data_IF_298574352543
#
_entry.id   IF_298574352543
#
_cell.length_a   1.000
_cell.length_b   1.000
_cell.length_c   1.000
_cell.angle_alpha   90.00
_cell.angle_beta   90.00
_cell.angle_gamma   90.00
#
_symmetry.space_group_name_H-M   'P 1'
#
loop_
_entity.id
_entity.type
_entity.pdbx_description
1 polymer ?
#
# COMPACT_ATOMS: atom_id res chain seq x y z
N UNK A 1 16.98 -20.24 12.22
CA UNK A 1 16.38 -21.01 13.27
C UNK A 1 15.05 -21.62 12.87
N UNK A 2 15.17 -22.22 13.92
CA UNK A 2 13.66 -23.50 14.05
C UNK A 2 12.39 -23.06 14.04
N UNK A 3 11.44 -23.71 13.41
CA UNK A 3 9.96 -22.55 13.20
C UNK A 3 9.68 -23.23 15.32
N UNK A 4 10.17 -24.00 15.68
CA UNK A 4 9.82 -24.30 17.17
C UNK A 4 10.55 -23.31 18.02
N UNK A 5 11.49 -23.42 17.66
CA UNK A 5 12.04 -22.14 18.28
C UNK A 5 11.54 -21.06 17.97
N UNK A 6 10.97 -20.44 17.13
CA UNK A 6 10.40 -19.18 17.14
C UNK A 6 8.83 -19.39 17.98
N UNK A 7 7.84 -20.71 17.80
CA UNK A 7 6.89 -20.52 18.31
C UNK A 7 7.27 -20.62 19.66
N UNK A 8 8.06 -21.51 20.45
CA UNK A 8 8.87 -21.39 21.96
C UNK A 8 8.45 -20.20 22.64
N UNK A 9 9.71 -19.53 21.65
CA UNK A 9 10.22 -17.88 22.48
C UNK A 9 8.72 -17.22 22.45
N UNK A 10 8.07 -17.28 21.61
CA UNK A 10 6.73 -16.72 21.44
C UNK A 10 5.64 -17.20 22.82
N UNK A 11 5.76 -18.54 23.11
CA UNK A 11 4.88 -18.90 24.02
C UNK A 11 5.32 -18.65 25.38
N UNK A 12 6.86 -18.56 25.61
CA UNK A 12 7.34 -18.49 26.79
C UNK A 12 7.16 -16.60 27.22
N UNK A 13 7.69 -15.59 26.07
CA UNK A 13 7.52 -14.50 26.24
C UNK A 13 5.41 -14.16 26.88
N UNK A 14 4.67 -14.59 25.92
CA UNK A 14 3.17 -14.42 26.50
C UNK A 14 3.15 -14.97 27.87
N UNK A 15 3.88 -15.96 28.18
CA UNK A 15 3.92 -16.56 29.69
C UNK A 15 4.38 -15.56 30.85
N UNK A 16 5.77 -15.02 30.43
CA UNK A 16 6.32 -14.42 31.38
C UNK A 16 5.41 -12.79 31.54
N UNK A 17 4.69 -12.46 30.37
CA UNK A 17 3.64 -11.15 30.53
C UNK A 17 2.66 -11.59 31.36
N UNK A 18 1.94 -12.75 30.62
CA UNK A 18 0.88 -12.92 31.61
C UNK A 18 1.49 -13.26 33.43
N UNK A 19 2.30 -14.05 33.34
CA UNK A 19 2.58 -13.58 34.69
C UNK A 19 3.18 -12.38 35.38
N UNK A 20 3.34 -11.56 34.72
CA UNK A 20 3.73 -10.08 35.18
C UNK A 20 2.37 -9.35 35.68
N UNK A 21 1.37 -9.46 35.20
CA UNK A 21 0.30 -9.16 35.00
C UNK A 21 -0.76 -9.42 36.03
N UNK A 22 -0.20 -11.15 36.34
CA UNK A 22 -0.92 -11.44 37.23
C UNK A 22 -0.13 -11.43 38.88
N UNK A 23 1.26 -10.55 39.06
CA UNK A 23 1.58 -10.45 40.10
C UNK A 23 1.27 -9.09 40.91
N UNK A 24 0.28 -8.30 39.83
CA UNK A 24 0.18 -7.18 41.02
C UNK A 24 -1.07 -7.94 41.76
N UNK A 25 -1.24 -7.31 43.15
CA UNK A 25 -1.92 -7.37 44.06
C UNK A 25 -3.49 -7.15 43.88
N UNK A 26 -4.17 -8.09 43.01
CA UNK A 26 -5.34 -8.03 42.72
C UNK A 26 -6.70 -7.94 43.16
N UNK A 27 -6.57 -9.07 44.49
CA UNK A 27 -7.22 -9.26 45.69
C UNK A 27 -7.53 -8.26 46.65
N UNK A 28 -6.67 -7.53 46.90
CA UNK A 28 -6.07 -6.18 47.47
C UNK A 28 -6.77 -5.25 47.21
N UNK A 29 -6.40 -4.70 45.54
CA UNK A 29 -6.96 -3.76 44.51
C UNK A 29 -8.33 -3.79 44.51
N UNK A 30 -9.26 -5.00 44.81
CA UNK A 30 -10.43 -5.45 44.30
C UNK A 30 -11.26 -4.18 45.18
N UNK A 31 -11.13 -4.87 46.59
CA UNK A 31 -12.03 -3.63 48.18
C UNK A 31 -11.76 -2.11 47.52
N UNK A 32 -10.77 -1.59 47.44
CA UNK A 32 -10.85 -0.60 47.38
C UNK A 32 -11.28 0.42 46.33
N UNK A 33 -10.82 -0.42 44.98
CA UNK A 33 -11.67 -0.03 43.89
C UNK A 33 -13.12 -0.10 44.16
N UNK A 34 -13.36 -1.30 44.55
CA UNK A 34 -15.35 -1.24 44.69
C UNK A 34 -15.22 -0.03 45.88
N UNK A 35 -15.12 0.01 46.60
CA UNK A 35 -15.10 1.40 47.36
C UNK A 35 -15.16 2.60 46.78
N UNK A 36 -14.04 3.27 46.04
CA UNK A 36 -14.04 3.89 44.87
C UNK A 36 -14.98 4.06 43.91
N UNK A 37 -15.47 2.97 43.38
CA UNK A 37 -16.19 2.85 42.62
C UNK A 37 -18.12 2.86 43.17
N UNK A 38 -17.99 2.96 44.26
CA UNK A 38 -19.61 3.08 44.91
C UNK A 38 -19.36 4.64 45.65
N UNK A 39 -18.87 5.32 45.42
CA UNK A 39 -18.37 6.64 46.06
C UNK A 39 -18.49 7.71 44.59
N UNK A 40 -17.75 7.39 43.75
CA UNK A 40 -18.28 7.89 42.57
C UNK A 40 -19.62 7.52 42.53
N UNK A 41 -20.37 6.60 42.51
CA UNK A 41 -21.99 6.59 41.91
C UNK A 41 -22.19 7.05 43.20
N UNK A 42 -22.56 7.33 44.30
CA UNK A 42 -22.74 7.70 45.88
C UNK A 42 -23.03 9.90 45.10
N UNK A 43 -21.75 10.01 44.87
CA UNK A 43 -21.64 11.39 44.25
C UNK A 43 -22.26 11.97 42.93
N UNK A 44 -22.92 10.92 42.22
CA UNK A 44 -23.65 10.66 41.41
C UNK A 44 -22.87 11.47 39.90
N UNK A 45 -21.74 11.32 40.20
CA UNK A 45 -20.27 11.03 38.87
C UNK A 45 -20.19 10.18 38.03
N UNK A 46 -20.49 8.66 39.03
CA UNK A 46 -20.41 7.19 37.86
C UNK A 46 -21.58 6.83 37.68
N UNK A 47 -22.75 6.25 36.45
CA UNK A 47 -23.65 5.86 36.08
C UNK A 47 -24.02 4.47 37.05
N UNK A 48 -25.11 4.10 37.83
CA UNK A 48 -24.92 2.97 38.21
C UNK A 48 -24.89 1.74 37.58
N UNK A 49 -25.75 1.76 36.37
CA UNK A 49 -25.18 0.46 35.29
C UNK A 49 -23.85 -0.08 34.73
N UNK A 50 -22.65 1.28 34.73
CA UNK A 50 -21.70 1.25 34.44
C UNK A 50 -20.75 0.53 35.89
N UNK A 51 -20.95 0.89 37.04
CA UNK A 51 -20.51 0.79 37.77
C UNK A 51 -20.50 -0.70 38.43
N UNK A 52 -22.12 -1.00 37.90
CA UNK A 52 -22.03 -2.49 38.24
C UNK A 52 -21.55 -3.62 37.07
N UNK A 53 -21.64 -3.15 36.30
CA UNK A 53 -20.72 -3.90 35.07
C UNK A 53 -18.95 -4.18 34.89
N UNK A 54 -18.67 -3.03 35.88
CA UNK A 54 -16.75 -2.64 36.01
C UNK A 54 -17.15 -3.86 37.55
N UNK A 55 -17.58 -3.87 38.40
CA UNK A 55 -17.80 -4.78 39.60
C UNK A 55 -17.99 -6.12 39.47
N UNK A 56 -18.71 -6.43 38.36
CA UNK A 56 -18.88 -7.58 38.00
C UNK A 56 -17.24 -8.56 37.49
N UNK A 57 -16.28 -7.54 36.36
CA UNK A 57 -15.06 -8.04 36.27
C UNK A 57 -14.07 -8.58 37.22
N UNK A 58 -14.38 -7.60 38.73
CA UNK A 58 -12.99 -8.22 39.37
C UNK A 58 -13.17 -9.60 39.72
N UNK A 59 -14.53 -10.28 39.78
CA UNK A 59 -14.61 -11.86 40.40
C UNK A 59 -13.56 -12.57 38.87
N UNK A 60 -14.02 -11.84 38.07
CA UNK A 60 -12.76 -12.57 36.94
C UNK A 60 -11.57 -12.24 36.92
N UNK A 61 -11.09 -11.02 37.45
CA UNK A 61 -9.80 -10.59 37.59
C UNK A 61 -9.04 -11.36 38.60
N UNK A 62 -9.54 -11.28 39.84
CA UNK A 62 -8.80 -12.33 40.61
C UNK A 62 -9.38 -13.91 40.20
N UNK A 63 -10.10 -14.00 39.99
CA UNK A 63 -10.04 -15.74 39.91
C UNK A 63 -8.79 -16.31 38.61
N UNK A 64 -8.54 -15.41 37.73
CA UNK A 64 -7.43 -15.22 36.32
C UNK A 64 -6.30 -15.13 37.58
N UNK A 65 -6.06 -14.16 38.21
CA UNK A 65 -4.67 -13.88 38.65
C UNK A 65 -3.87 -15.51 39.51
N UNK A 66 -4.84 -16.70 39.86
CA UNK A 66 -4.51 -17.33 40.66
C UNK A 66 -4.73 -18.70 39.56
N UNK A 67 -5.18 -18.52 38.38
CA UNK A 67 -5.06 -19.34 37.38
C UNK A 67 -4.20 -19.82 37.07
N UNK A 68 -3.98 -20.64 35.59
CA UNK A 68 -2.96 -21.30 34.56
C UNK A 68 -3.26 -20.34 33.17
N UNK A 69 -4.50 -19.71 33.01
CA UNK A 69 -4.79 -18.97 31.98
C UNK A 69 -3.95 -17.97 31.62
N UNK A 70 -3.44 -17.53 30.22
CA UNK A 70 -2.99 -16.55 30.10
C UNK A 70 -3.89 -15.06 30.05
N UNK A 71 -5.25 -15.12 29.90
CA UNK A 71 -5.90 -14.12 29.62
C UNK A 71 -6.93 -14.21 30.83
N UNK A 72 -8.04 -13.03 31.37
CA UNK A 72 -9.44 -13.32 32.01
C UNK A 72 -10.30 -13.71 30.82
N UNK A 73 -11.23 -14.38 31.58
CA UNK A 73 -12.74 -14.57 30.69
C UNK A 73 -13.16 -12.85 30.61
N UNK A 74 -13.86 -13.27 29.17
CA UNK A 74 -14.43 -11.99 28.45
C UNK A 74 -13.82 -10.65 28.14
N UNK A 75 -12.54 -10.53 29.01
CA UNK A 75 -11.46 -9.42 28.24
C UNK A 75 -11.79 -8.45 26.83
N UNK A 76 -11.93 -8.87 26.16
CA UNK A 76 -12.44 -8.34 24.98
C UNK A 76 -14.23 -7.70 24.85
N UNK A 77 -14.81 -8.64 25.94
CA UNK A 77 -16.40 -8.28 25.15
C UNK A 77 -17.11 -8.10 26.45
N UNK A 78 -16.59 -7.79 27.40
CA UNK A 78 -17.12 -7.33 28.86
C UNK A 78 -16.41 -5.72 29.24
N UNK A 79 -17.18 -4.87 28.81
CA UNK A 79 -17.46 -3.27 29.19
C UNK A 79 -16.92 -2.46 30.32
N UNK A 80 -17.08 -3.35 31.45
CA UNK A 80 -16.10 -3.26 33.17
C UNK A 80 -15.04 -3.06 32.65
N UNK A 81 -14.13 -3.97 31.90
CA UNK A 81 -12.82 -3.65 31.58
C UNK A 81 -12.44 -2.76 31.04
N UNK A 82 -12.58 -2.62 29.78
CA UNK A 82 -12.80 -0.71 29.28
C UNK A 82 -12.64 0.05 29.82
N UNK A 83 -14.05 -0.06 30.65
CA UNK A 83 -14.20 1.06 31.59
C UNK A 83 -13.59 1.42 32.69
N UNK A 84 -12.54 0.59 32.95
CA UNK A 84 -11.58 0.78 34.08
C UNK A 84 -10.18 0.48 33.82
N UNK A 85 -10.00 1.75 32.74
CA UNK A 85 -8.59 1.77 32.17
C UNK A 85 -8.94 3.71 32.86
N UNK A 86 -7.64 4.32 32.64
CA UNK A 86 -7.39 5.85 32.77
C UNK A 86 -8.41 6.65 31.75
N UNK A 87 -8.21 5.64 30.86
CA UNK A 87 -9.13 6.74 29.52
C UNK A 87 -10.46 6.46 29.36
N UNK A 88 -11.06 4.98 29.90
CA UNK A 88 -12.33 4.25 29.92
C UNK A 88 -12.88 4.91 30.92
N UNK A 89 -12.37 5.19 32.62
CA UNK A 89 -13.27 6.34 32.98
C UNK A 89 -13.53 7.37 33.06
N UNK A 90 -12.32 8.06 32.34
CA UNK A 90 -12.28 9.94 32.41
C UNK A 90 -13.69 10.08 31.02
N UNK A 91 -14.13 9.18 30.25
CA UNK A 91 -14.95 9.15 29.45
C UNK A 91 -16.35 8.87 29.83
N UNK A 92 -16.53 8.13 30.98
CA UNK A 92 -17.76 7.85 31.55
C UNK A 92 -18.16 8.57 32.30
N UNK A 93 -17.37 9.44 33.17
CA UNK A 93 -17.75 9.97 34.48
C UNK A 93 -18.09 11.75 33.92
N UNK A 94 -19.34 11.70 34.90
CA UNK A 94 -19.66 13.11 34.78
C UNK A 94 -19.41 13.87 35.85
N UNK A 95 -18.75 15.57 35.29
CA UNK A 95 -18.85 16.90 36.15
C UNK A 95 -17.02 16.86 35.40
N UNK A 96 -16.68 18.21 35.70
CA UNK A 96 -15.42 18.89 35.59
C UNK A 96 -14.17 18.12 36.22
N UNK A 97 -14.37 17.62 37.18
CA UNK A 97 -13.50 16.89 38.03
C UNK A 97 -12.93 15.95 37.67
N UNK A 98 -11.26 15.82 37.82
CA UNK A 98 -10.20 14.74 37.24
C UNK A 98 -11.24 12.99 37.66
N UNK A 99 -10.75 12.52 36.65
CA UNK A 99 -11.04 11.10 37.20
C UNK A 99 -10.30 10.67 38.13
N UNK A 100 -10.06 9.95 39.40
CA UNK A 100 -9.61 9.42 40.27
C UNK A 100 -8.96 8.69 39.99
N UNK A 101 -7.20 8.84 40.36
CA UNK A 101 -6.46 7.69 39.41
C UNK A 101 -6.19 6.31 41.07
N UNK A 102 -6.28 5.14 40.16
CA UNK A 102 -5.49 4.15 40.91
C UNK A 102 -4.80 3.07 40.49
N UNK A 103 -4.17 2.60 41.12
CA UNK A 103 -2.62 1.46 39.84
C UNK A 103 -3.30 0.16 39.43
N UNK A 104 -4.76 -0.08 40.15
CA UNK A 104 -5.26 -1.32 39.12
C UNK A 104 -6.04 -0.12 37.83
N UNK A 105 -5.93 0.95 37.76
CA UNK A 105 -6.62 1.03 36.16
C UNK A 105 -5.61 0.35 35.12
N UNK A 106 -4.70 1.34 35.45
CA UNK A 106 -3.40 1.37 34.63
C UNK A 106 -3.02 -0.35 34.14
N UNK A 107 -2.82 -1.38 35.29
CA UNK A 107 -3.12 -2.74 35.34
C UNK A 107 -4.27 -3.27 34.19
N UNK A 108 -5.26 -2.87 34.12
CA UNK A 108 -6.44 -3.48 33.59
C UNK A 108 -5.81 -2.80 32.28
N UNK A 109 -5.93 -1.61 31.45
CA UNK A 109 -5.10 -1.26 30.74
C UNK A 109 -4.08 -1.80 29.67
N UNK A 110 -2.95 -1.76 30.77
CA UNK A 110 -1.74 -3.10 30.21
C UNK A 110 -2.61 -4.69 29.96
N UNK A 111 -3.16 -5.28 30.80
CA UNK A 111 -4.08 -6.23 30.44
C UNK A 111 -4.87 -6.56 28.67
N UNK A 112 -5.68 -4.85 28.74
CA UNK A 112 -6.29 -4.67 27.75
C UNK A 112 -5.24 -5.14 25.97
N UNK A 113 -4.37 -4.29 26.35
CA UNK A 113 -3.54 -4.27 25.39
C UNK A 113 -2.37 -5.54 25.35
N UNK A 114 -2.26 -6.02 26.68
CA UNK A 114 -1.78 -7.63 26.32
C UNK A 114 -2.84 -8.54 25.67
N UNK A 115 -4.17 -8.47 25.83
CA UNK A 115 -4.69 -9.05 24.93
C UNK A 115 -5.27 -8.76 23.77
N UNK A 116 -5.06 -7.70 23.10
CA UNK A 116 -5.20 -7.21 21.54
C UNK A 116 -3.62 -7.49 21.19
N UNK A 117 -2.82 -7.60 21.48
CA UNK A 117 -1.41 -7.31 20.84
C UNK A 117 -0.73 -8.41 21.53
N UNK A 118 -0.80 -8.89 21.67
CA UNK A 118 -0.12 -10.41 22.45
C UNK A 118 0.79 -10.95 21.15
N UNK A 119 2.52 -11.25 21.65
CA UNK A 119 3.50 -11.51 20.53
C UNK A 119 2.88 -12.74 19.54
N UNK A 120 3.39 -12.52 18.68
CA UNK A 120 3.42 -14.28 17.58
C UNK A 120 4.38 -14.36 16.72
N UNK A 121 4.30 -15.86 16.57
CA UNK A 121 5.22 -15.81 15.59
C UNK A 121 5.11 -16.18 13.94
N UNK A 122 4.06 -15.47 13.64
CA UNK A 122 3.69 -15.17 12.45
C UNK A 122 4.51 -15.03 11.17
N UNK A 123 5.21 -14.05 11.48
CA UNK A 123 6.04 -13.64 10.84
C UNK A 123 7.34 -14.23 10.48
N UNK A 124 8.08 -15.05 11.55
CA UNK A 124 8.52 -16.00 11.77
C UNK A 124 8.66 -17.25 11.06
N UNK A 125 7.15 -17.68 11.18
CA UNK A 125 7.18 -18.89 10.54
C UNK A 125 6.78 -18.91 9.21
N UNK A 126 6.47 -17.73 8.76
CA UNK A 126 6.03 -16.94 7.43
C UNK A 126 7.53 -17.13 6.50
N UNK A 127 8.54 -16.70 7.04
CA UNK A 127 10.20 -16.33 6.89
C UNK A 127 10.77 -17.72 6.69
N UNK A 128 10.40 -18.55 7.03
CA UNK A 128 11.00 -20.00 7.49
C UNK A 128 10.28 -20.77 6.17
N UNK A 129 8.79 -20.95 6.02
CA UNK A 129 7.77 -21.04 5.09
C UNK A 129 8.43 -20.96 3.62
N UNK A 130 9.15 -19.68 3.48
CA UNK A 130 9.04 -19.29 2.17
C UNK A 130 10.67 -19.60 2.16
N UNK A 131 11.59 -19.56 2.58
CA UNK A 131 12.86 -20.34 2.31
C UNK A 131 12.35 -21.67 2.49
N UNK A 132 12.04 -22.56 2.76
CA UNK A 132 11.68 -23.64 2.83
C UNK A 132 11.17 -23.92 1.23
N UNK A 133 9.90 -23.52 0.67
CA UNK A 133 9.40 -23.55 -0.02
C UNK A 133 9.78 -23.08 -1.71
N UNK A 134 10.69 -22.10 -1.10
CA UNK A 134 11.93 -21.92 -2.31
C UNK A 134 12.64 -23.00 -2.43
N UNK A 135 13.42 -23.50 -1.41
CA UNK A 135 14.66 -24.53 -1.63
C UNK A 135 14.11 -25.74 -2.51
N UNK A 136 12.78 -25.70 -1.74
CA UNK A 136 12.00 -27.45 -2.52
C UNK A 136 11.05 -27.03 -3.60
N UNK A 137 10.81 -25.85 -4.27
CA UNK A 137 10.39 -25.95 -5.26
C UNK A 137 11.70 -25.87 -6.39
N UNK A 138 12.85 -24.86 -6.30
CA UNK A 138 13.89 -25.19 -6.93
C UNK A 138 14.73 -26.85 -6.83
N UNK A 139 14.56 -27.71 -5.93
CA UNK A 139 15.05 -28.96 -6.03
C UNK A 139 13.74 -29.85 -6.75
N UNK A 140 12.58 -29.21 -6.49
CA UNK A 140 11.67 -29.99 -7.83
C UNK A 140 11.59 -29.75 -9.32
N UNK A 141 11.96 -28.34 -9.50
CA UNK A 141 12.42 -28.10 -11.03
C UNK A 141 13.70 -28.78 -11.32
N UNK A 142 14.84 -28.57 -10.69
CA UNK A 142 16.15 -29.18 -11.13
C UNK A 142 15.68 -30.53 -11.37
N UNK A 143 14.80 -31.69 -10.75
CA UNK A 143 14.70 -32.82 -10.75
C UNK A 143 13.78 -33.26 -11.80
N UNK A 144 13.12 -32.02 -12.56
CA UNK A 144 12.55 -32.09 -14.06
C UNK A 144 13.22 -31.24 -14.49
N UNK A 145 14.23 -31.20 -14.97
CA UNK A 145 15.07 -30.46 -15.46
C UNK A 145 13.72 -29.48 -16.22
N UNK A 146 12.94 -28.50 -15.60
CA UNK A 146 12.40 -27.58 -16.17
C UNK A 146 13.27 -26.40 -15.70
N UNK A 147 12.75 -25.29 -16.49
CA UNK A 147 13.39 -23.90 -16.28
C UNK A 147 12.19 -22.95 -16.47
N UNK A 148 11.71 -22.35 -15.52
CA UNK A 148 11.24 -20.99 -15.57
C UNK A 148 11.61 -19.57 -16.33
N UNK A 149 11.26 -18.26 -16.25
CA UNK A 149 11.16 -17.20 -17.13
C UNK A 149 12.07 -16.80 -15.88
N UNK A 150 12.01 -16.50 -14.99
CA UNK A 150 12.73 -16.47 -13.62
C UNK A 150 14.05 -16.99 -14.06
N UNK A 151 13.98 -18.41 -13.75
CA UNK A 151 15.17 -18.70 -13.40
C UNK A 151 16.52 -18.27 -14.88
N UNK A 152 15.92 -18.15 -16.22
CA UNK A 152 16.62 -17.50 -17.76
C UNK A 152 17.23 -16.45 -17.16
N UNK A 153 16.66 -15.70 -16.63
CA UNK A 153 17.38 -13.96 -15.94
C UNK A 153 18.45 -14.24 -15.10
N UNK A 154 17.80 -15.01 -13.78
CA UNK A 154 18.90 -15.24 -12.82
C UNK A 154 19.97 -15.96 -12.97
N UNK A 155 20.30 -17.19 -14.01
CA UNK A 155 21.25 -18.09 -14.69
C UNK A 155 21.97 -17.43 -14.94
N UNK A 156 21.66 -16.06 -15.62
CA UNK A 156 22.06 -15.74 -16.63
C UNK A 156 22.92 -14.18 -15.70
N UNK A 157 22.18 -13.63 -14.83
CA UNK A 157 23.10 -12.95 -13.91
C UNK A 157 23.80 -13.62 -12.99
N UNK A 158 23.99 -14.74 -12.68
CA UNK A 158 24.90 -15.57 -11.73
C UNK A 158 26.37 -16.13 -12.71
N UNK A 159 25.76 -16.05 -14.08
CA UNK A 159 27.05 -16.80 -14.56
C UNK A 159 27.89 -15.45 -15.38
N UNK A 160 27.24 -14.39 -14.94
CA UNK A 160 28.10 -12.92 -15.43
C UNK A 160 28.80 -12.53 -14.36
N UNK A 161 28.14 -12.88 -13.26
CA UNK A 161 29.12 -12.35 -11.65
C UNK A 161 29.97 -13.77 -11.39
N UNK A 162 29.64 -15.15 -12.12
CA UNK A 162 30.63 -16.44 -11.92
C UNK A 162 31.97 -15.99 -12.22
N UNK A 163 33.21 -16.92 -12.28
CA UNK A 163 34.56 -16.35 -12.43
C UNK A 163 34.49 -16.48 -13.70
N UNK A 164 33.51 -16.61 -14.57
CA UNK A 164 33.88 -16.60 -16.16
C UNK A 164 33.30 -14.87 -16.77
N UNK A 165 32.49 -14.36 -15.97
CA UNK A 165 31.19 -12.90 -16.23
C UNK A 165 32.19 -12.54 -16.96
N UNK A 166 33.28 -12.05 -17.14
CA UNK A 166 34.09 -11.14 -17.86
C UNK A 166 34.32 -11.15 -18.93
N UNK A 167 34.50 -12.70 -19.77
CA UNK A 167 34.55 -13.31 -20.81
C UNK A 167 33.33 -13.25 -21.58
N UNK A 168 32.06 -13.45 -20.39
CA UNK A 168 30.71 -13.66 -21.09
C UNK A 168 30.15 -12.40 -21.68
N UNK A 169 30.16 -11.88 -20.34
CA UNK A 169 30.20 -10.14 -20.79
C UNK A 169 30.60 -9.37 -22.20
N UNK A 170 31.74 -10.00 -22.49
CA UNK A 170 32.73 -9.31 -23.83
C UNK A 170 32.00 -10.41 -24.73
N UNK A 171 32.00 -11.13 -24.73
CA UNK A 171 30.96 -11.96 -25.86
C UNK A 171 30.10 -11.26 -26.52
N UNK A 172 29.02 -11.14 -25.26
CA UNK A 172 27.85 -10.38 -25.16
C UNK A 172 27.86 -9.27 -26.22
N UNK A 173 28.85 -8.05 -25.50
CA UNK A 173 29.25 -6.64 -26.00
C UNK A 173 29.74 -6.96 -27.52
N UNK A 174 30.37 -8.49 -28.32
CA UNK A 174 30.88 -8.04 -29.51
C UNK A 174 29.66 -8.43 -30.39
N UNK A 175 28.64 -9.57 -29.62
CA UNK A 175 28.01 -9.75 -30.67
C UNK A 175 26.60 -8.48 -30.48
N UNK A 176 26.33 -7.98 -29.83
CA UNK A 176 25.24 -6.62 -29.56
C UNK A 176 26.21 -5.47 -28.84
N UNK A 177 27.02 -4.43 -29.89
CA UNK A 177 27.84 -3.69 -29.54
C UNK A 177 26.76 -2.07 -28.81
N UNK A 178 25.56 -2.06 -29.40
CA UNK A 178 24.24 -1.16 -29.57
C UNK A 178 23.16 -2.50 -28.93
N UNK A 179 22.58 -1.72 -27.83
CA UNK A 179 21.47 -2.12 -27.04
C UNK A 179 20.86 -1.26 -26.89
N UNK A 180 19.10 -1.32 -27.11
CA UNK A 180 18.22 -0.48 -27.16
C UNK A 180 17.26 -1.54 -25.93
N UNK A 181 16.70 -0.86 -24.75
CA UNK A 181 15.41 -1.36 -24.03
C UNK A 181 14.32 -0.41 -23.69
N UNK A 182 13.28 -1.01 -24.46
CA UNK A 182 12.27 -0.36 -24.53
C UNK A 182 11.45 -0.47 -23.18
N UNK A 183 10.80 0.25 -22.76
CA UNK A 183 9.69 0.31 -21.27
C UNK A 183 11.01 0.00 -20.09
N UNK A 184 12.01 0.58 -20.37
CA UNK A 184 12.93 1.02 -19.28
C UNK A 184 12.52 0.81 -17.69
N UNK A 185 11.54 1.79 -17.16
CA UNK A 185 10.40 1.90 -16.14
C UNK A 185 9.51 0.48 -15.58
N UNK A 186 9.77 -0.49 -16.42
CA UNK A 186 9.38 -1.71 -15.99
C UNK A 186 10.19 -2.57 -16.14
N UNK A 187 11.11 -2.22 -15.61
CA UNK A 187 12.85 -3.43 -15.32
C UNK A 187 12.66 -3.48 -14.09
N UNK A 188 13.23 -4.67 -13.76
CA UNK A 188 13.52 -5.55 -12.60
C UNK A 188 14.98 -5.19 -11.89
N UNK A 189 15.48 -5.51 -10.99
CA UNK A 189 17.13 -5.24 -10.34
C UNK A 189 17.89 -6.35 -11.07
N UNK A 190 17.12 -7.28 -11.22
CA UNK A 190 17.98 -8.78 -12.04
C UNK A 190 18.39 -8.00 -13.56
N UNK A 191 17.23 -7.29 -13.90
CA UNK A 191 17.86 -7.25 -15.20
C UNK A 191 18.81 -5.90 -15.49
N UNK A 192 18.83 -4.77 -14.72
CA UNK A 192 19.33 -4.23 -14.38
C UNK A 192 21.10 -4.64 -14.40
N UNK A 193 21.01 -5.56 -13.04
CA UNK A 193 22.59 -5.64 -13.05
C UNK A 193 22.97 -6.84 -14.04
N UNK A 194 22.04 -7.12 -14.56
CA UNK A 194 22.62 -7.80 -15.95
C UNK A 194 23.10 -6.85 -17.36
N UNK A 195 22.09 -5.81 -17.61
CA UNK A 195 22.54 -4.76 -18.57
C UNK A 195 24.34 -4.00 -18.06
N UNK A 196 24.14 -3.53 -16.62
CA UNK A 196 24.99 -2.86 -16.21
C UNK A 196 26.70 -3.90 -15.94
N UNK A 197 26.34 -4.92 -15.82
CA UNK A 197 27.30 -6.28 -15.99
C UNK A 197 27.83 -6.26 -17.41
N UNK A 198 26.78 -5.83 -18.22
CA UNK A 198 27.59 -7.03 -19.83
C UNK A 198 27.68 -5.09 -20.39
N UNK A 199 27.67 -3.97 -19.84
CA UNK A 199 27.58 -3.09 -20.74
C UNK A 199 28.05 -1.89 -19.60
N UNK A 200 28.76 -1.98 -18.93
CA UNK A 200 29.35 -0.84 -17.51
C UNK A 200 28.89 0.37 -17.89
N UNK A 201 27.45 0.56 -17.17
CA UNK A 201 26.50 2.12 -17.36
C UNK A 201 27.37 3.29 -16.89
N UNK A 202 27.87 2.86 -15.93
CA UNK A 202 28.39 4.23 -14.71
C UNK A 202 29.48 4.51 -15.31
N UNK A 203 31.02 2.91 -15.90
CA UNK A 203 32.29 3.40 -16.43
C UNK A 203 32.44 3.87 -18.23
N UNK A 204 31.53 3.66 -18.92
CA UNK A 204 31.49 4.56 -20.05
C UNK A 204 32.02 3.10 -20.82
N UNK A 205 31.64 2.24 -21.31
CA UNK A 205 33.19 1.89 -22.07
C UNK A 205 32.82 2.34 -24.00
N UNK A 206 33.13 3.03 -24.25
CA UNK A 206 33.51 3.80 -25.57
C UNK A 206 33.46 2.86 -26.81
N UNK A 207 33.60 1.60 -26.37
CA UNK A 207 33.24 0.51 -27.66
C UNK A 207 31.68 0.19 -27.63
N UNK A 208 31.20 0.28 -26.46
CA UNK A 208 29.66 0.09 -26.82
C UNK A 208 28.70 1.13 -25.53
N UNK A 209 27.18 0.37 -26.78
CA UNK A 209 26.26 1.56 -25.79
C UNK A 209 25.01 0.62 -26.06
N UNK A 210 24.40 1.10 -24.67
CA UNK A 210 23.51 1.04 -23.80
C UNK A 210 22.28 2.30 -24.11
N UNK A 211 20.57 2.33 -24.63
CA UNK A 211 20.02 3.03 -24.89
C UNK A 211 18.62 2.33 -24.00
N UNK A 212 18.51 2.68 -23.11
CA UNK A 212 18.03 2.98 -21.94
C UNK A 212 16.54 4.03 -22.47
N UNK A 213 15.01 3.37 -22.57
CA UNK A 213 13.85 4.58 -23.29
C UNK A 213 13.01 4.24 -22.10
N UNK A 214 12.44 5.15 -21.81
CA UNK A 214 11.21 4.66 -20.90
C UNK A 214 10.96 6.11 -20.41
N UNK A 215 9.33 5.57 -19.76
CA UNK A 215 8.79 6.68 -18.77
C UNK A 215 8.64 6.53 -17.31
N UNK A 216 8.92 6.89 -16.30
CA UNK A 216 9.27 6.30 -15.30
C UNK A 216 7.57 6.82 -14.64
N UNK A 217 7.14 7.92 -15.21
CA UNK A 217 5.61 8.46 -14.71
C UNK A 217 4.85 7.26 -14.75
N UNK A 218 4.76 6.23 -15.81
CA UNK A 218 4.07 4.93 -16.41
C UNK A 218 4.29 4.00 -15.76
N UNK A 219 5.73 3.51 -14.95
CA UNK A 219 5.48 2.55 -13.98
C UNK A 219 4.60 2.01 -13.24
N UNK A 220 3.64 1.33 -13.93
CA UNK A 220 2.83 0.40 -13.22
C UNK A 220 2.80 -1.15 -12.90
N UNK A 221 3.74 -1.90 -13.09
CA UNK A 221 4.17 -3.13 -13.21
C UNK A 221 4.72 -3.41 -11.72
N UNK A 222 4.47 -2.95 -11.07
CA UNK A 222 5.62 -3.37 -9.43
C UNK A 222 4.82 -4.70 -8.85
N UNK A 223 3.26 -4.95 -9.24
CA UNK A 223 2.91 -6.29 -8.71
C UNK A 223 3.79 -7.06 -9.65
N UNK A 224 4.59 -7.05 -10.55
CA UNK A 224 5.16 -8.30 -11.34
C UNK A 224 6.65 -8.09 -11.02
N UNK A 225 7.04 -7.00 -9.79
CA UNK A 225 8.70 -7.01 -9.51
C UNK A 225 9.51 -5.75 -10.19
N UNK A 226 8.87 -5.29 -11.27
CA UNK A 226 9.39 -4.05 -11.69
C UNK A 226 9.82 -2.59 -10.38
N UNK A 227 10.89 -2.24 -10.59
CA UNK A 227 11.31 -1.36 -9.52
C UNK A 227 11.62 0.30 -9.95
N UNK A 228 10.47 0.98 -9.81
CA UNK A 228 11.14 2.08 -10.12
C UNK A 228 11.77 2.65 -9.44
N UNK A 229 12.81 2.25 -8.13
CA UNK A 229 14.15 3.12 -7.83
C UNK A 229 15.30 2.10 -8.39
N UNK A 230 15.17 1.18 -8.90
CA UNK A 230 15.40 0.07 -9.95
C UNK A 230 16.39 1.17 -11.53
N UNK A 231 15.13 2.14 -11.80
CA UNK A 231 15.39 3.08 -13.05
C UNK A 231 15.70 4.38 -12.49
N UNK A 232 15.87 4.73 -11.22
CA UNK A 232 16.26 5.91 -10.85
C UNK A 232 17.64 5.59 -10.09
N UNK A 233 18.36 4.62 -9.72
CA UNK A 233 19.53 4.43 -9.63
C UNK A 233 20.39 3.95 -10.87
N UNK A 234 19.55 3.90 -12.46
CA UNK A 234 20.18 3.73 -13.64
C UNK A 234 20.29 4.77 -14.23
N UNK A 235 19.13 6.18 -13.87
CA UNK A 235 19.00 7.07 -14.09
C UNK A 235 20.53 8.14 -13.51
N UNK A 236 20.87 7.59 -12.05
CA UNK A 236 21.96 8.45 -11.90
C UNK A 236 23.39 7.49 -12.42
N UNK A 237 23.47 6.45 -12.63
CA UNK A 237 24.45 6.20 -13.36
C UNK A 237 24.98 6.80 -14.87
N UNK A 238 24.02 7.04 -15.18
CA UNK A 238 24.19 7.90 -16.83
C UNK A 238 24.55 9.36 -16.60
N UNK A 239 24.03 9.90 -15.70
CA UNK A 239 24.66 11.21 -15.06
C UNK A 239 23.75 12.05 -15.97
N UNK A 240 24.43 13.04 -17.25
CA UNK A 240 24.10 14.08 -18.09
C UNK A 240 23.48 13.48 -19.18
N UNK A 241 23.34 12.24 -19.24
CA UNK A 241 22.94 11.68 -20.64
C UNK A 241 21.78 10.63 -20.77
N UNK A 242 21.20 11.51 -20.17
CA UNK A 242 19.64 11.92 -19.65
C UNK A 242 18.75 12.44 -20.65
N UNK A 243 18.18 12.26 -21.67
CA UNK A 243 17.23 12.93 -22.70
C UNK A 243 15.93 13.19 -22.48
N UNK A 244 14.87 13.75 -22.80
CA UNK A 244 13.57 13.92 -22.53
C UNK A 244 12.99 14.30 -23.96
N UNK A 245 11.76 13.17 -24.65
CA UNK A 245 10.93 14.03 -25.53
C UNK A 245 9.67 14.89 -25.04
N UNK A 246 9.86 15.92 -24.93
CA UNK A 246 8.53 17.07 -24.57
C UNK A 246 7.74 17.28 -25.26
N UNK A 247 7.60 16.39 -26.50
CA UNK A 247 6.23 16.52 -27.49
C UNK A 247 5.57 15.87 -28.03
N UNK A 248 4.27 15.32 -27.40
CA UNK A 248 3.54 14.64 -27.74
C UNK A 248 2.71 14.47 -29.20
N UNK A 249 3.08 13.34 -30.12
CA UNK A 249 2.93 13.54 -31.23
C UNK A 249 1.25 12.39 -31.68
N UNK A 250 0.34 11.92 -30.55
CA UNK A 250 -0.39 10.74 -30.63
C UNK A 250 -1.83 11.39 -30.61
N UNK A 251 -1.54 12.81 -29.69
CA UNK A 251 -3.34 13.42 -28.99
C UNK A 251 -3.66 14.91 -29.31
N UNK A 252 -4.53 15.20 -29.30
CA UNK A 252 -5.03 16.35 -29.46
C UNK A 252 -4.55 17.19 -28.44
N UNK A 253 -4.65 18.74 -28.70
CA UNK A 253 -3.98 19.54 -27.96
C UNK A 253 -5.05 19.93 -27.00
N UNK A 254 -5.95 19.51 -26.93
CA UNK A 254 -7.12 19.97 -25.73
C UNK A 254 -6.66 18.75 -24.57
N UNK A 255 -6.86 17.50 -24.80
CA UNK A 255 -6.27 16.20 -24.45
C UNK A 255 -4.87 16.60 -23.77
N UNK A 256 -3.62 17.00 -24.37
CA UNK A 256 -2.77 17.26 -23.63
C UNK A 256 -2.66 17.96 -22.54
N UNK A 257 -3.31 19.01 -22.58
CA UNK A 257 -3.77 20.64 -21.83
C UNK A 257 -4.45 19.81 -20.48
N UNK A 258 -5.69 19.17 -20.85
CA UNK A 258 -6.37 18.48 -19.76
C UNK A 258 -5.23 17.63 -18.47
N UNK A 259 -4.47 16.77 -19.42
CA UNK A 259 -3.25 15.73 -18.02
C UNK A 259 -2.46 16.57 -17.74
N UNK A 260 -1.84 17.57 -18.43
CA UNK A 260 -1.12 18.21 -18.21
C UNK A 260 -1.56 19.13 -16.69
N UNK A 261 -2.30 19.72 -16.78
CA UNK A 261 -3.37 20.50 -15.79
C UNK A 261 -3.85 19.54 -14.83
N UNK A 262 -4.26 18.42 -14.96
CA UNK A 262 -4.39 17.49 -13.70
C UNK A 262 -3.08 17.41 -12.99
N UNK A 263 -1.81 16.41 -13.25
CA UNK A 263 -1.13 16.18 -13.00
C UNK A 263 -0.02 17.29 -12.70
N UNK A 264 -0.17 18.57 -13.33
CA UNK A 264 0.65 20.02 -12.58
C UNK A 264 0.03 20.61 -11.27
N UNK A 265 -1.31 20.13 -11.22
CA UNK A 265 -2.02 20.76 -9.85
C UNK A 265 -1.56 19.67 -8.50
N UNK A 266 -2.25 18.25 -9.29
CA UNK A 266 -1.43 17.23 -8.18
C UNK A 266 0.23 17.18 -7.44
N UNK A 267 1.52 17.80 -8.57
CA UNK A 267 2.11 18.11 -8.62
C UNK A 267 2.34 19.10 -7.19
N UNK A 268 2.22 20.06 -7.57
CA UNK A 268 2.18 21.53 -6.81
C UNK A 268 1.14 21.33 -4.92
N UNK A 269 0.18 20.61 -5.29
CA UNK A 269 -0.81 20.60 -3.94
C UNK A 269 -0.96 19.41 -3.26
N UNK A 270 -0.70 17.87 -4.08
CA UNK A 270 -0.51 16.74 -2.72
C UNK A 270 0.63 16.92 -2.19
N UNK A 271 0.46 16.66 -1.12
CA UNK A 271 2.04 16.54 -0.39
C UNK A 271 3.24 15.55 -0.51
N UNK A 272 3.02 14.39 -1.27
CA UNK A 272 4.05 13.64 -1.80
C UNK A 272 4.31 13.87 -3.13
N UNK A 273 2.95 14.82 -3.76
CA UNK A 273 3.86 14.79 -5.34
C UNK A 273 2.98 14.29 -6.37
N UNK A 274 2.65 13.94 -7.47
CA UNK A 274 2.45 13.90 -8.29
C UNK A 274 2.55 12.14 -8.08
N UNK A 275 3.20 11.89 -7.86
CA UNK A 275 4.11 10.60 -8.60
C UNK A 275 4.47 9.72 -7.06
N UNK A 276 4.21 10.39 -6.10
CA UNK A 276 4.81 10.33 -4.82
C UNK A 276 6.44 10.28 -4.24
N UNK A 277 6.47 10.66 -5.00
CA UNK A 277 8.22 10.83 -4.81
C UNK A 277 8.49 12.69 -3.99
N UNK A 278 7.73 13.26 -3.49
CA UNK A 278 8.16 14.70 -3.03
C UNK A 278 7.47 15.55 -4.29
N UNK A 279 7.21 16.97 -3.91
CA UNK A 279 7.20 18.12 -4.80
C UNK A 279 7.77 18.44 -5.43
N UNK A 280 7.50 19.37 -6.31
CA UNK A 280 8.25 20.02 -7.59
C UNK A 280 9.36 19.80 -8.04
N UNK A 281 10.30 20.76 -8.34
CA UNK A 281 11.51 20.32 -8.90
C UNK A 281 13.18 19.65 -8.53
N UNK A 282 12.67 19.41 -6.79
CA UNK A 282 13.50 18.46 -6.05
C UNK A 282 12.85 17.54 -6.19
N UNK A 283 11.87 16.94 -6.25
CA UNK A 283 11.57 15.60 -6.34
C UNK A 283 12.65 14.82 -7.80
N UNK A 284 12.98 13.32 -7.11
CA UNK A 284 13.19 12.58 -8.50
C UNK A 284 13.01 12.61 -10.14
N UNK A 285 11.68 12.40 -9.60
CA UNK A 285 10.47 12.16 -10.07
C UNK A 285 9.23 13.53 -10.49
N UNK A 286 9.45 14.51 -10.87
CA UNK A 286 8.97 15.91 -11.06
C UNK A 286 7.93 15.84 -12.17
N UNK A 287 6.79 16.23 -12.35
CA UNK A 287 6.17 16.59 -13.28
C UNK A 287 6.18 17.45 -14.30
N UNK A 288 6.99 17.04 -15.66
CA UNK A 288 7.05 17.76 -16.24
C UNK A 288 5.83 17.57 -17.26
N UNK A 289 5.14 18.97 -18.21
CA UNK A 289 4.12 18.90 -18.99
C UNK A 289 4.67 18.93 -20.03
N UNK A 290 4.32 17.83 -20.91
CA UNK A 290 4.84 18.08 -22.55
C UNK A 290 4.07 18.73 -23.60
N UNK A 291 4.43 19.38 -24.70
CA UNK A 291 3.88 20.14 -25.29
C UNK A 291 2.82 18.95 -26.55
N UNK A 292 2.39 19.71 -27.34
CA UNK A 292 1.15 18.54 -27.85
C UNK A 292 1.68 18.72 -29.58
N UNK A 293 2.00 18.22 -30.08
CA UNK A 293 1.79 18.18 -31.80
C UNK A 293 0.05 18.72 -32.32
N UNK A 294 -0.67 17.94 -31.61
CA UNK A 294 -2.02 17.99 -31.70
C UNK A 294 -2.59 16.70 -32.94
N UNK A 295 -3.96 16.68 -33.14
CA UNK A 295 -4.46 15.83 -33.89
C UNK A 295 -5.31 16.84 -35.12
N UNK A 296 -5.38 16.20 -36.18
CA UNK A 296 -5.73 16.93 -36.75
C UNK A 296 -7.24 16.80 -37.37
N UNK A 297 -8.06 16.08 -36.21
CA UNK A 297 -9.67 15.95 -35.96
C UNK A 297 -9.94 15.73 -34.47
N UNK A 298 -11.02 15.95 -34.22
CA UNK A 298 -11.48 16.11 -32.66
C UNK A 298 -12.49 15.47 -32.65
N UNK A 299 -12.32 14.96 -31.05
CA UNK A 299 -13.32 13.93 -30.79
C UNK A 299 -15.14 14.35 -30.83
N UNK A 300 -15.70 13.52 -31.62
CA UNK A 300 -17.34 14.48 -31.62
C UNK A 300 -18.58 12.98 -31.29
N UNK A 301 -19.62 13.41 -30.76
CA UNK A 301 -20.52 12.82 -30.67
C UNK A 301 -21.65 13.55 -31.58
N UNK A 302 -22.53 12.78 -32.51
CA UNK A 302 -23.65 13.32 -32.59
C UNK A 302 -23.53 14.93 -33.55
N UNK A 303 -22.58 15.02 -34.09
CA UNK A 303 -21.84 16.20 -34.83
C UNK A 303 -21.31 17.34 -33.86
N UNK A 304 -21.25 17.13 -32.67
CA UNK A 304 -20.52 18.05 -31.65
C UNK A 304 -19.72 17.56 -31.10
N UNK A 305 -18.39 18.35 -30.83
CA UNK A 305 -16.90 18.42 -30.07
C UNK A 305 -17.18 17.72 -28.58
N UNK A 306 -16.64 16.76 -28.64
CA UNK A 306 -16.72 16.67 -26.83
C UNK A 306 -15.89 16.61 -26.05
N UNK A 307 -15.42 17.18 -24.79
CA UNK A 307 -14.50 17.49 -24.01
C UNK A 307 -13.36 16.23 -24.10
N UNK A 308 -12.68 16.59 -24.07
CA UNK A 308 -11.22 15.36 -24.02
C UNK A 308 -10.97 14.54 -22.38
N UNK A 309 -11.49 15.06 -21.17
CA UNK A 309 -11.25 14.65 -19.92
C UNK A 309 -12.85 14.93 -19.11
N UNK A 310 -13.65 13.68 -18.48
CA UNK A 310 -14.74 13.75 -18.41
C UNK A 310 -14.59 13.08 -16.72
N UNK A 311 -14.87 13.84 -15.94
CA UNK A 311 -14.83 13.37 -14.63
C UNK A 311 -16.39 12.93 -14.35
N UNK A 312 -17.04 11.64 -13.73
CA UNK A 312 -17.66 11.43 -13.24
C UNK A 312 -17.93 11.06 -11.49
N UNK A 313 -18.87 11.67 -11.19
CA UNK A 313 -18.82 11.60 -9.49
C UNK A 313 -20.33 10.77 -9.27
N UNK A 314 -20.30 9.80 -8.72
CA UNK A 314 -20.66 9.02 -7.79
C UNK A 314 -21.21 9.06 -6.28
N UNK A 315 -22.25 9.66 -5.96
CA UNK A 315 -23.15 10.45 -4.87
C UNK A 315 -23.63 9.10 -4.27
N UNK A 316 -23.71 8.92 -3.26
CA UNK A 316 -25.22 7.64 -2.10
C UNK A 316 -26.69 8.70 -2.57
N UNK A 317 -26.20 9.89 -3.07
CA UNK A 317 -27.64 10.48 -2.36
C UNK A 317 -28.55 10.32 -1.29
N UNK A 318 -27.51 9.82 -0.04
CA UNK A 318 -28.05 9.96 1.14
C UNK A 318 -27.48 10.46 1.86
N UNK A 319 -28.16 11.14 3.00
CA UNK A 319 -27.39 12.03 4.19
C UNK A 319 -27.61 10.94 5.37
N UNK A 320 -26.51 11.31 6.36
CA UNK A 320 -26.22 11.19 7.73
C UNK A 320 -26.96 12.36 8.57
N UNK A 321 -27.29 11.53 9.50
CA UNK A 321 -28.37 12.67 10.29
C UNK A 321 -28.20 13.85 10.64
N UNK A 322 -26.72 14.59 10.54
CA UNK A 322 -26.16 15.54 10.44
C UNK A 322 -26.22 16.46 9.02
N UNK A 323 -26.86 16.05 8.00
CA UNK A 323 -27.09 16.51 6.92
C UNK A 323 -26.57 16.31 5.73
N UNK A 324 -24.98 15.36 6.22
CA UNK A 324 -23.60 15.72 5.28
C UNK A 324 -23.95 14.26 4.47
N UNK A 325 -23.21 14.25 3.40
CA UNK A 325 -23.51 12.88 2.15
C UNK A 325 -22.70 12.40 3.08
N UNK A 326 -23.88 10.78 3.00
CA UNK A 326 -23.34 9.35 3.46
C UNK A 326 -22.70 8.81 2.45
N UNK A 327 -21.31 8.62 2.91
CA UNK A 327 -20.67 7.50 1.97
C UNK A 327 -21.52 6.33 1.32
N UNK A 328 -21.24 5.83 0.42
CA UNK A 328 -21.52 4.67 -0.17
C UNK A 328 -20.43 3.35 0.65
N UNK A 329 -21.28 1.92 0.50
CA UNK A 329 -20.89 1.19 0.64
C UNK A 329 -19.63 0.55 -0.45
N UNK A 330 -18.45 0.26 -0.09
CA UNK A 330 -16.89 0.08 -1.20
C UNK A 330 -17.70 -0.87 -2.07
N UNK A 331 -18.25 -2.08 -1.86
CA UNK A 331 -18.70 -3.29 -2.90
C UNK A 331 -20.13 -2.75 -3.63
N UNK A 332 -21.19 -1.79 -3.04
CA UNK A 332 -22.47 -1.51 -3.88
C UNK A 332 -21.53 -0.15 -5.24
N UNK A 333 -20.33 0.87 -4.67
CA UNK A 333 -19.70 1.70 -5.72
C UNK A 333 -19.05 0.82 -6.45
N UNK A 334 -18.37 -0.10 -6.10
CA UNK A 334 -17.58 -0.97 -7.33
C UNK A 334 -18.45 -1.16 -7.98
N UNK A 335 -19.46 -2.00 -8.07
CA UNK A 335 -20.43 -2.98 -9.02
C UNK A 335 -21.12 -1.62 -9.99
N UNK A 336 -21.65 -0.11 -9.45
CA UNK A 336 -22.55 0.51 -9.98
C UNK A 336 -21.43 1.25 -10.73
N UNK A 337 -20.18 1.54 -10.50
CA UNK A 337 -19.42 2.24 -11.13
C UNK A 337 -18.92 1.08 -12.83
N UNK A 338 -19.08 -0.12 -12.41
CA UNK A 338 -18.34 -1.11 -12.91
C UNK A 338 -19.50 -1.07 -14.12
N UNK A 339 -20.45 -0.68 -13.97
CA UNK A 339 -21.85 -1.55 -14.63
C UNK A 339 -21.99 0.23 -15.48
N UNK A 340 -21.89 1.28 -15.25
CA UNK A 340 -22.24 2.47 -15.99
C UNK A 340 -20.57 2.58 -16.77
N UNK A 341 -19.26 2.29 -16.03
CA UNK A 341 -18.23 2.27 -17.36
C UNK A 341 -18.96 1.66 -18.67
N UNK A 342 -19.25 0.19 -18.17
CA UNK A 342 -19.32 -0.95 -19.51
C UNK A 342 -20.47 -0.17 -20.34
N UNK A 343 -21.58 0.34 -19.82
CA UNK A 343 -22.35 0.60 -20.24
C UNK A 343 -22.38 2.16 -21.51
N UNK A 344 -21.17 3.00 -21.02
CA UNK A 344 -20.82 3.85 -21.63
C UNK A 344 -19.98 3.25 -22.72
N UNK A 345 -19.13 2.35 -22.60
CA UNK A 345 -18.48 1.85 -23.48
C UNK A 345 -18.96 1.07 -24.54
N UNK A 346 -20.42 0.75 -24.16
CA UNK A 346 -21.48 0.22 -25.34
C UNK A 346 -21.81 0.98 -26.17
N UNK A 347 -22.28 2.16 -25.38
CA UNK A 347 -23.30 3.03 -26.06
C UNK A 347 -21.91 3.78 -26.90
N UNK A 348 -20.64 4.11 -26.97
CA UNK A 348 -19.88 4.64 -27.75
C UNK A 348 -19.30 3.64 -28.55
N UNK A 349 -19.38 2.31 -28.57
CA UNK A 349 -19.02 1.32 -29.57
C UNK A 349 -20.41 1.32 -30.75
N UNK A 350 -21.50 1.46 -30.30
CA UNK A 350 -23.01 1.36 -30.70
C UNK A 350 -22.77 2.69 -31.79
N UNK A 351 -22.55 3.73 -31.18
CA UNK A 351 -22.63 4.96 -31.81
C UNK A 351 -21.45 5.04 -32.61
N UNK A 352 -20.31 4.57 -32.33
CA UNK A 352 -19.45 4.32 -33.39
C UNK A 352 -19.81 3.52 -34.60
N UNK A 353 -20.41 2.38 -34.28
CA UNK A 353 -20.98 1.50 -35.45
C UNK A 353 -22.09 2.31 -36.82
N UNK A 354 -22.84 2.74 -35.69
CA UNK A 354 -23.94 4.12 -36.42
C UNK A 354 -23.21 4.92 -37.12
N UNK A 355 -22.24 5.28 -37.44
CA UNK A 355 -21.48 6.68 -37.59
C UNK A 355 -21.64 7.60 -37.20
N UNK A 356 -21.83 7.75 -35.51
CA UNK A 356 -22.64 9.06 -34.80
C UNK A 356 -21.36 9.21 -33.93
N UNK A 357 -20.17 8.50 -33.47
CA UNK A 357 -19.48 8.94 -32.74
C UNK A 357 -18.19 8.61 -33.65
N UNK A 358 -17.22 9.59 -33.35
CA UNK A 358 -15.61 9.04 -34.23
C UNK A 358 -14.96 10.61 -34.07
N UNK A 359 -13.52 10.59 -34.92
CA UNK A 359 -12.59 12.12 -34.95
C UNK A 359 -12.93 12.79 -35.83
N UNK A 360 -13.89 13.53 -35.81
CA UNK A 360 -14.05 14.40 -37.03
C UNK A 360 -13.65 15.94 -37.26
N UNK A 361 -13.31 16.19 -38.87
CA UNK A 361 -12.47 17.18 -39.00
C UNK A 361 -13.12 18.49 -37.91
N UNK A 362 -12.13 19.55 -37.38
CA UNK A 362 -12.94 20.78 -36.56
C UNK A 362 -13.78 21.34 -37.74
N UNK A 363 -14.12 21.12 -39.32
CA UNK A 363 -14.74 22.06 -39.74
C UNK A 363 -15.52 21.29 -40.94
N UNK A 364 -15.94 20.04 -40.44
CA UNK A 364 -17.02 18.93 -41.20
C UNK A 364 -16.92 18.04 -40.44
N UNK A 365 -18.19 18.22 -39.48
CA UNK A 365 -18.57 17.45 -38.08
C UNK A 365 -18.78 16.10 -38.73
N UNK A 366 -19.26 16.36 -39.94
CA UNK A 366 -20.11 15.13 -40.94
C UNK A 366 -19.22 13.87 -41.68
N UNK A 367 -17.75 14.71 -41.68
CA UNK A 367 -16.19 13.46 -41.80
C UNK A 367 -15.76 13.26 -40.59
N UNK A 368 -16.96 11.94 -40.25
CA UNK A 368 -16.06 11.06 -39.08
C UNK A 368 -15.07 9.75 -39.28
N UNK A 369 -14.08 10.02 -38.47
CA UNK A 369 -13.04 8.15 -39.06
C UNK A 369 -13.60 7.71 -37.61
#
# INVERSE_FOLDING_TARGET
DSVHQAIDQVVQQRLEQSQSLKAHPWSQWRDDVIELLNDLNKSKRLHGASKNAMIKVWDLLVAWAESDDLLPEKIDSAAGFKNQTPEGLDKILKGDDSAPHHPAFDAIGALLDFSQNQPNAKSDILRHASHWIAERLESEKQKRSEMGFDDLLTRLDDALHGPRGDQLAATIRRQFPVALIDEFQDTDPVQYRIFDRIYDVAGGDSGTCLLMIGDPKQAIYGFRGADIYTYLQARQGVKEQTYTLGKNFRSAKTMVAAVNRVFEHSDQNSRDGAFLFGKGDTSPLPFQGVDANGTKRVWAINGEEQPSLVFWTHESGEEDRDGNPKGMAKGTATADVAETCASEIARLLTLGQAGQAGFALPDNSEDLE
#
